data_IF_794352759544
#
_entry.id   IF_794352759544
#
_cell.length_a   1.000
_cell.length_b   1.000
_cell.length_c   1.000
_cell.angle_alpha   90.00
_cell.angle_beta   90.00
_cell.angle_gamma   90.00
#
_symmetry.space_group_name_H-M   'P 1'
#
loop_
_entity.id
_entity.type
_entity.pdbx_description
1 polymer ?
#
# COMPACT_ATOMS: atom_id res chain seq x y z
N UNK A 1 22.34 9.13 19.59
CA UNK A 1 22.72 7.92 18.87
C UNK A 1 23.11 7.98 17.48
N UNK A 2 24.67 7.88 17.23
CA UNK A 2 25.00 8.02 15.64
C UNK A 2 24.82 7.36 14.88
N UNK A 3 24.35 7.25 13.78
CA UNK A 3 23.68 6.89 12.33
C UNK A 3 24.77 6.72 11.48
N UNK A 4 24.82 5.39 11.03
CA UNK A 4 25.88 5.09 10.28
C UNK A 4 26.12 6.29 8.50
N UNK A 5 26.84 7.00 8.78
CA UNK A 5 27.13 7.79 7.47
C UNK A 5 27.15 7.24 6.24
N UNK A 6 26.50 6.02 5.71
CA UNK A 6 26.59 5.54 4.55
C UNK A 6 24.79 4.81 4.12
N UNK A 7 24.09 6.08 3.47
CA UNK A 7 22.67 5.94 3.09
C UNK A 7 22.45 5.12 1.57
N UNK A 8 24.07 4.52 1.53
CA UNK A 8 23.99 3.99 -0.35
C UNK A 8 24.47 2.61 -0.25
N UNK A 9 23.70 1.95 1.22
CA UNK A 9 23.49 0.42 1.09
C UNK A 9 22.62 -0.06 1.61
N UNK A 10 21.89 0.81 1.80
CA UNK A 10 19.73 -0.06 2.39
C UNK A 10 19.68 -0.81 1.43
N UNK A 11 19.29 -2.52 1.40
CA UNK A 11 18.92 -2.43 0.81
C UNK A 11 18.07 -4.36 1.75
N UNK A 12 16.71 -4.32 1.27
CA UNK A 12 16.70 -5.42 1.61
C UNK A 12 15.06 -5.24 2.06
N UNK A 13 14.59 -6.38 3.38
CA UNK A 13 13.02 -6.65 3.52
C UNK A 13 12.78 -5.89 4.93
N UNK A 14 11.63 -5.77 4.82
CA UNK A 14 10.88 -4.79 6.77
C UNK A 14 9.71 -5.68 6.66
N UNK A 15 9.17 -5.82 7.67
CA UNK A 15 7.64 -6.71 7.72
C UNK A 15 6.95 -5.37 7.89
N UNK A 16 5.45 -5.07 7.74
CA UNK A 16 5.19 -3.64 7.57
C UNK A 16 3.99 -3.99 8.81
N UNK A 17 3.81 -4.48 9.83
CA UNK A 17 3.36 -4.87 10.97
C UNK A 17 2.24 -4.10 11.45
N UNK A 18 2.59 -2.37 11.14
CA UNK A 18 1.84 -1.45 11.98
C UNK A 18 1.03 -1.20 10.62
N UNK A 19 0.67 -1.49 9.41
CA UNK A 19 -0.12 -1.44 8.44
C UNK A 19 -1.03 -2.68 8.53
N UNK A 20 -2.20 -2.23 7.90
CA UNK A 20 -3.60 -3.01 8.21
C UNK A 20 -4.24 -2.80 6.63
N UNK A 21 -5.07 -3.79 5.94
CA UNK A 21 -6.13 -3.51 5.20
C UNK A 21 -7.28 -3.60 5.24
N UNK A 22 -7.96 -2.49 4.45
CA UNK A 22 -9.48 -2.58 4.18
C UNK A 22 -9.97 -2.97 2.91
N UNK A 23 -10.68 -3.95 2.56
CA UNK A 23 -11.12 -4.58 1.23
C UNK A 23 -11.99 -4.19 0.95
N UNK A 24 -12.18 -3.40 0.10
CA UNK A 24 -13.45 -3.27 -0.58
C UNK A 24 -14.09 -4.07 -1.73
N UNK A 25 -14.55 -4.65 -1.69
CA UNK A 25 -15.59 -5.57 -2.69
C UNK A 25 -16.91 -5.35 -3.61
N UNK A 26 -16.70 -5.72 -4.51
CA UNK A 26 -18.11 -5.84 -5.30
C UNK A 26 -18.55 -4.81 -6.64
N UNK A 27 -19.54 -5.12 -7.19
CA UNK A 27 -19.76 -4.33 -8.69
C UNK A 27 -19.46 -2.17 -8.75
N UNK A 28 -20.12 -2.34 -7.42
CA UNK A 28 -20.36 -0.57 -7.33
C UNK A 28 -18.83 -0.22 -6.70
N UNK A 29 -18.25 -1.09 -6.04
CA UNK A 29 -16.71 -0.39 -4.98
C UNK A 29 -15.75 0.73 -5.63
N UNK A 30 -15.97 0.97 -7.07
CA UNK A 30 -15.04 2.12 -7.18
C UNK A 30 -15.69 3.19 -7.44
N UNK A 31 -17.14 3.15 -7.78
CA UNK A 31 -17.80 4.50 -7.82
C UNK A 31 -17.83 5.01 -6.05
N UNK A 32 -18.51 4.11 -5.47
CA UNK A 32 -18.37 4.27 -4.14
C UNK A 32 -16.92 4.98 -3.17
N UNK A 33 -15.71 4.31 -3.55
CA UNK A 33 -14.68 5.10 -3.23
C UNK A 33 -14.27 6.09 -4.18
N UNK A 34 -14.67 6.23 -5.21
CA UNK A 34 -14.89 7.88 -5.92
C UNK A 34 -14.94 8.89 -5.21
N UNK A 35 -16.54 9.26 -4.39
CA UNK A 35 -17.13 9.24 -4.01
C UNK A 35 -16.45 9.76 -2.43
N UNK A 36 -15.93 9.30 -1.84
CA UNK A 36 -15.15 8.70 -0.19
C UNK A 36 -13.58 9.42 -0.38
N UNK A 37 -12.89 9.50 -1.19
CA UNK A 37 -11.73 9.96 -1.49
C UNK A 37 -11.09 10.75 -2.31
N UNK A 38 -10.22 11.56 -1.75
CA UNK A 38 -9.43 12.86 -2.65
C UNK A 38 -8.97 12.02 -3.84
N UNK A 39 -8.89 11.01 -4.06
CA UNK A 39 -8.07 10.85 -5.31
C UNK A 39 -9.17 9.88 -7.01
N UNK A 40 -8.84 10.03 -7.58
CA UNK A 40 -9.74 9.69 -9.05
C UNK A 40 -9.84 8.47 -8.99
N UNK A 41 -10.49 7.44 -8.43
CA UNK A 41 -10.49 5.60 -8.56
C UNK A 41 -10.97 5.29 -9.60
N UNK A 42 -11.74 6.01 -10.21
CA UNK A 42 -12.51 5.48 -11.35
C UNK A 42 -11.18 5.80 -12.88
N UNK A 43 -10.25 6.53 -12.59
CA UNK A 43 -9.42 6.51 -13.77
C UNK A 43 -8.05 5.18 -13.11
N UNK A 44 -8.10 4.85 -12.10
CA UNK A 44 -7.05 3.99 -11.63
C UNK A 44 -7.05 2.35 -12.31
N UNK A 45 -5.81 2.11 -12.98
CA UNK A 45 -5.47 1.07 -13.98
C UNK A 45 -5.05 -0.27 -12.56
N UNK A 46 -5.66 -1.27 -13.27
CA UNK A 46 -4.73 -2.45 -12.80
C UNK A 46 -3.40 -2.39 -12.66
N UNK A 47 -2.99 -1.21 -13.27
CA UNK A 47 -0.97 -1.42 -13.16
C UNK A 47 -0.72 -0.52 -12.36
N UNK A 48 -1.53 0.12 -11.68
CA UNK A 48 -1.40 1.31 -11.12
C UNK A 48 -1.88 1.48 -9.33
N UNK A 49 -1.20 2.57 -8.32
CA UNK A 49 -1.95 2.25 -6.91
C UNK A 49 -2.01 3.89 -6.72
N UNK A 50 -2.37 4.74 -5.95
CA UNK A 50 -2.57 6.07 -5.65
C UNK A 50 -2.26 5.86 -4.20
N UNK A 51 -2.29 7.42 -3.93
CA UNK A 51 -1.92 7.73 -2.09
C UNK A 51 -3.32 8.77 -2.09
N UNK A 52 -4.50 8.12 -1.48
CA UNK A 52 -5.49 8.96 -1.28
C UNK A 52 -5.63 9.63 0.51
N UNK A 53 -6.91 10.81 0.67
CA UNK A 53 -6.88 10.53 1.87
C UNK A 53 -8.61 10.26 2.17
N UNK A 54 -8.50 10.15 3.05
CA UNK A 54 -10.92 9.93 3.59
C UNK A 54 -10.51 11.47 4.26
N UNK A 55 -10.84 12.13 4.01
CA UNK A 55 -11.73 13.47 4.57
C UNK A 55 -13.01 13.21 5.43
N UNK A 56 -13.52 14.40 6.00
CA UNK A 56 -14.54 14.34 7.08
C UNK A 56 -15.36 15.73 6.63
N UNK A 57 -16.70 16.15 6.19
CA UNK A 57 -17.17 17.34 5.39
C UNK A 57 -16.52 18.90 6.12
N UNK A 58 -15.72 18.87 6.77
CA UNK A 58 -14.75 20.16 7.16
C UNK A 58 -13.28 20.00 6.37
N UNK A 59 -13.23 18.60 5.15
CA UNK A 59 -12.05 18.88 4.41
C UNK A 59 -10.57 18.30 5.30
N UNK A 60 -11.45 18.03 7.01
CA UNK A 60 -10.17 17.37 7.52
C UNK A 60 -9.58 15.96 7.44
N UNK A 61 -8.40 15.65 6.63
CA UNK A 61 -7.89 14.43 6.58
C UNK A 61 -8.33 13.76 8.10
N UNK A 62 -8.94 12.13 8.06
CA UNK A 62 -8.81 10.57 8.91
C UNK A 62 -8.22 9.95 9.00
N UNK A 63 -7.76 9.85 7.49
CA UNK A 63 -7.02 8.72 7.01
C UNK A 63 -6.57 9.20 5.79
N UNK A 64 -5.46 8.19 5.38
CA UNK A 64 -4.52 8.36 3.94
C UNK A 64 -4.29 6.73 3.43
N UNK A 65 -4.39 6.30 2.34
CA UNK A 65 -3.87 4.40 2.04
C UNK A 65 -3.65 4.89 0.69
N UNK A 66 -2.24 3.62 0.66
CA UNK A 66 -2.13 3.57 -0.44
C UNK A 66 -3.35 2.46 -1.09
N UNK A 67 -4.24 2.89 -2.08
CA UNK A 67 -4.87 2.04 -2.68
C UNK A 67 -4.82 1.53 -4.11
N UNK A 68 -5.27 0.38 -4.34
CA UNK A 68 -4.71 -0.31 -5.75
C UNK A 68 -5.59 -1.50 -5.52
N UNK A 69 -6.34 -1.70 -7.20
CA UNK A 69 -7.44 -2.54 -7.61
C UNK A 69 -6.18 -3.87 -7.82
N UNK A 70 -7.01 -4.85 -6.79
CA UNK A 70 -7.09 -6.43 -7.43
C UNK A 70 -7.63 -7.03 -8.32
N UNK A 71 -8.91 -6.80 -8.77
CA UNK A 71 -9.46 -6.82 -10.16
C UNK A 71 -10.24 -5.28 -9.78
N UNK A 72 -11.86 -5.76 -10.91
CA UNK A 72 -12.38 -4.64 -11.63
C UNK A 72 -13.26 -4.32 -10.13
N UNK A 73 -13.42 -5.21 -9.46
CA UNK A 73 -14.80 -5.33 -8.43
C UNK A 73 -14.44 -5.63 -6.90
N UNK A 74 -12.13 -5.43 -6.87
CA UNK A 74 -11.78 -5.36 -5.36
C UNK A 74 -10.50 -4.98 -5.76
N UNK A 75 -10.79 -3.79 -4.01
CA UNK A 75 -9.84 -2.51 -4.32
C UNK A 75 -9.50 -2.75 -2.68
N UNK A 76 -8.21 -2.72 -2.60
CA UNK A 76 -7.39 -2.43 -1.02
C UNK A 76 -7.00 -1.24 -1.14
N UNK A 77 -6.99 -0.76 0.64
CA UNK A 77 -6.85 0.41 0.74
C UNK A 77 -5.89 -0.20 1.92
N UNK A 78 -4.88 0.19 1.65
CA UNK A 78 -3.70 -0.06 3.30
C UNK A 78 -3.03 0.88 3.79
N UNK A 79 -3.41 1.14 5.26
CA UNK A 79 -3.37 2.08 6.10
C UNK A 79 -2.80 1.63 7.18
N UNK A 80 -2.37 2.65 8.04
CA UNK A 80 -2.25 2.71 9.85
C UNK A 80 -3.12 1.36 10.85
N UNK A 81 -2.77 0.45 11.06
CA UNK A 81 -3.32 -0.20 12.31
C UNK A 81 -4.31 0.24 12.68
N UNK A 82 -3.54 1.22 13.89
CA UNK A 82 -4.23 1.92 15.04
C UNK A 82 -5.48 2.30 14.42
N UNK A 83 -5.52 3.29 13.88
CA UNK A 83 -6.76 4.09 12.62
C UNK A 83 -7.86 3.35 12.11
N UNK A 84 -7.56 1.91 12.03
CA UNK A 84 -8.55 1.15 10.65
C UNK A 84 -9.58 0.76 11.31
N UNK A 85 -9.78 0.13 12.31
CA UNK A 85 -11.27 0.06 13.00
C UNK A 85 -12.40 1.34 12.41
N UNK A 86 -11.92 2.49 13.09
CA UNK A 86 -12.28 3.77 13.01
C UNK A 86 -12.80 4.36 11.95
N UNK A 87 -11.59 4.11 11.06
CA UNK A 87 -11.80 4.05 9.70
C UNK A 87 -12.84 3.53 9.19
N UNK A 88 -12.96 2.27 9.02
CA UNK A 88 -13.71 1.15 8.45
C UNK A 88 -14.82 1.09 9.07
N UNK A 89 -15.41 1.64 9.76
CA UNK A 89 -16.81 1.73 10.57
C UNK A 89 -17.21 3.42 10.10
N UNK A 90 -16.57 4.48 9.78
CA UNK A 90 -16.85 5.60 9.16
C UNK A 90 -17.29 5.63 7.64
N UNK A 91 -16.41 4.74 6.97
CA UNK A 91 -16.73 4.63 5.57
C UNK A 91 -17.67 3.92 5.57
N UNK A 92 -18.07 2.48 6.14
CA UNK A 92 -19.09 1.75 6.15
C UNK A 92 -20.47 2.54 6.31
N UNK A 93 -20.40 3.61 7.32
CA UNK A 93 -21.63 4.03 6.77
C UNK A 93 -22.10 5.06 5.47
N UNK A 94 -21.04 4.87 4.69
CA UNK A 94 -21.59 5.36 3.32
C UNK A 94 -21.80 5.09 2.33
N UNK A 95 -22.02 3.70 2.65
CA UNK A 95 -22.19 2.47 1.76
C UNK A 95 -23.77 2.31 1.17
N UNK A 96 -24.43 2.93 1.99
CA UNK A 96 -25.92 2.78 1.38
C UNK A 96 -26.26 2.55 0.31
N UNK A 97 -27.13 1.16 0.15
CA UNK A 97 -27.45 0.98 -1.42
C UNK A 97 -26.34 0.51 -2.19
N UNK A 98 -25.27 0.71 -2.22
CA UNK A 98 -24.02 0.46 -3.21
C UNK A 98 -23.72 -1.36 -3.30
N UNK A 99 -23.48 -1.39 -4.24
CA UNK A 99 -23.05 -3.23 -4.38
C UNK A 99 -21.23 -2.84 -3.79
N UNK A 100 -21.06 -2.71 -2.73
CA UNK A 100 -19.78 -2.41 -2.46
C UNK A 100 -19.88 -3.17 -0.81
N UNK A 101 -19.17 -4.00 -0.26
CA UNK A 101 -18.77 -4.76 0.76
C UNK A 101 -16.96 -4.29 2.13
N UNK A 102 -16.93 -3.62 2.39
CA UNK A 102 -16.05 -2.94 3.85
C UNK A 102 -16.05 -4.10 4.58
N UNK A 103 -14.65 -4.59 4.45
CA UNK A 103 -13.55 -5.52 5.29
C UNK A 103 -12.72 -5.00 6.04
N UNK A 104 -12.26 -5.47 7.55
CA UNK A 104 -10.96 -5.50 7.99
C UNK A 104 -10.67 -6.60 7.25
N UNK A 105 -9.20 -6.41 6.14
CA UNK A 105 -8.62 -7.96 5.62
C UNK A 105 -7.35 -7.80 6.30
N UNK A 106 -7.10 -7.36 7.03
CA UNK A 106 -5.53 -7.10 7.78
C UNK A 106 -4.88 -8.65 8.16
N UNK A 107 -5.87 -9.92 8.16
CA UNK A 107 -5.31 -11.13 8.67
C UNK A 107 -5.52 -12.03 7.37
N UNK A 108 -5.89 -11.22 6.25
CA UNK A 108 -5.70 -12.02 4.98
C UNK A 108 -4.78 -11.64 4.24
N UNK A 109 -3.97 -10.59 4.63
CA UNK A 109 -2.88 -10.28 4.01
C UNK A 109 -1.84 -9.68 4.38
N UNK A 110 -0.07 -9.98 4.25
CA UNK A 110 0.47 -9.44 4.77
C UNK A 110 1.57 -8.46 3.68
N UNK A 111 2.16 -7.95 4.36
CA UNK A 111 2.44 -6.69 4.08
C UNK A 111 3.83 -6.27 4.68
N UNK A 112 4.80 -6.35 3.41
CA UNK A 112 6.55 -6.13 3.80
C UNK A 112 6.91 -5.03 2.51
N UNK A 113 7.41 -3.96 3.22
CA UNK A 113 8.52 -2.65 2.47
C UNK A 113 9.73 -3.36 1.75
N UNK A 114 10.36 -3.09 0.67
CA UNK A 114 11.19 -3.70 -0.16
C UNK A 114 11.83 -2.54 -0.64
N UNK A 115 13.22 -2.56 -0.21
CA UNK A 115 13.96 -1.35 -0.82
C UNK A 115 15.49 -1.98 -0.91
N UNK A 116 16.29 -0.41 -1.97
CA UNK A 116 17.22 -1.39 -2.80
C UNK A 116 17.49 -2.08 -4.21
N UNK A 117 18.62 -2.68 -3.97
CA UNK A 117 18.72 -3.76 -5.19
C UNK A 117 17.65 -5.03 -4.23
N UNK A 118 17.40 -5.10 -3.67
CA UNK A 118 16.35 -6.02 -3.08
C UNK A 118 15.37 -6.14 -4.45
N UNK A 119 14.78 -5.38 -4.63
CA UNK A 119 13.40 -4.95 -5.88
C UNK A 119 14.19 -5.95 -7.37
N UNK A 120 15.34 -5.59 -7.48
CA UNK A 120 15.74 -6.15 -8.69
C UNK A 120 15.70 -7.53 -8.41
N UNK A 121 15.89 -8.32 -7.59
CA UNK A 121 15.75 -9.97 -7.00
C UNK A 121 14.56 -9.95 -7.48
N UNK A 122 13.76 -9.90 -6.58
CA UNK A 122 12.39 -9.97 -6.77
C UNK A 122 11.49 -9.30 -7.97
N UNK A 123 11.88 -8.45 -9.18
CA UNK A 123 11.40 -8.25 -9.93
C UNK A 123 12.68 -7.49 -11.51
N UNK A 124 12.69 -8.34 -12.56
CA UNK A 124 14.14 -8.37 -13.03
C UNK A 124 13.68 -6.56 -13.84
N UNK A 125 13.85 -5.56 -13.05
CA UNK A 125 13.61 -4.53 -13.44
C UNK A 125 14.89 -4.16 -14.39
N UNK A 126 14.64 -4.68 -15.62
CA UNK A 126 15.99 -3.51 -16.41
C UNK A 126 16.63 -2.36 -16.63
N UNK A 127 17.16 -1.75 -16.17
CA UNK A 127 17.73 -0.31 -16.48
C UNK A 127 16.88 0.63 -15.54
N UNK A 128 16.31 0.23 -13.94
CA UNK A 128 16.41 1.30 -13.24
C UNK A 128 14.95 1.74 -13.00
N UNK A 129 14.46 1.84 -11.58
CA UNK A 129 13.21 2.37 -11.15
C UNK A 129 11.77 2.40 -12.04
N UNK A 130 11.08 1.62 -11.77
CA UNK A 130 9.86 1.95 -12.23
C UNK A 130 8.91 3.01 -11.65
N UNK A 131 8.20 3.81 -12.18
CA UNK A 131 7.67 5.07 -11.69
C UNK A 131 6.52 4.93 -10.32
N UNK A 132 7.17 6.06 -9.40
CA UNK A 132 6.26 6.15 -8.30
C UNK A 132 4.57 5.55 -8.55
N UNK A 133 4.32 4.82 -7.96
CA UNK A 133 2.77 4.57 -7.96
C UNK A 133 2.28 3.42 -8.79
N UNK A 134 3.26 3.15 -10.05
CA UNK A 134 3.24 2.06 -10.92
C UNK A 134 2.90 0.57 -9.42
N UNK A 135 2.51 -0.52 -9.96
CA UNK A 135 1.76 -1.43 -9.67
C UNK A 135 1.89 -2.87 -10.83
N UNK A 136 2.54 -3.90 -9.76
CA UNK A 136 2.68 -5.02 -10.86
C UNK A 136 1.79 -6.11 -9.86
N UNK A 137 1.78 -7.05 -10.81
CA UNK A 137 1.37 -8.70 -9.96
C UNK A 137 2.39 -9.17 -10.27
N UNK A 138 2.68 -10.35 -9.09
CA UNK A 138 3.57 -11.06 -8.93
C UNK A 138 2.99 -12.32 -8.61
N UNK A 139 2.96 -13.82 -8.94
CA UNK A 139 1.10 -14.37 -8.44
C UNK A 139 0.22 -13.99 -8.42
N UNK A 140 -0.47 -14.30 -6.84
CA UNK A 140 -1.29 -13.69 -6.21
C UNK A 140 -0.74 -12.51 -5.33
N UNK A 141 0.38 -11.81 -5.01
CA UNK A 141 1.28 -10.71 -4.77
C UNK A 141 1.28 -9.70 -5.19
N UNK A 142 1.08 -8.22 -5.07
CA UNK A 142 0.77 -7.14 -5.45
C UNK A 142 1.88 -6.52 -5.08
N UNK A 143 2.75 -6.07 -5.97
CA UNK A 143 4.15 -4.77 -5.90
C UNK A 143 3.99 -3.45 -6.28
N UNK A 144 3.58 -2.40 -5.47
CA UNK A 144 3.63 -1.38 -5.19
C UNK A 144 4.65 -0.64 -5.10
N UNK A 145 4.90 0.24 -6.46
CA UNK A 145 6.37 1.31 -6.21
C UNK A 145 5.77 2.78 -5.36
N UNK A 146 6.92 2.68 -4.50
CA UNK A 146 6.21 4.24 -3.76
C UNK A 146 7.11 5.04 -4.23
N UNK A 147 7.32 6.10 -3.68
CA UNK A 147 8.55 7.63 -4.01
C UNK A 147 9.79 6.72 -3.07
N UNK A 148 10.84 7.44 -3.90
CA UNK A 148 12.11 7.04 -3.85
C UNK A 148 12.16 7.23 -1.90
N UNK A 149 13.17 6.63 -1.23
CA UNK A 149 13.34 7.21 -0.11
C UNK A 149 14.70 7.33 0.72
N UNK A 150 15.71 8.59 0.72
CA UNK A 150 17.37 9.05 0.42
C UNK A 150 17.30 8.16 -0.46
N UNK A 151 16.50 8.56 -1.90
CA UNK A 151 17.51 8.04 -3.18
C UNK A 151 17.37 6.66 -3.21
N UNK A 152 17.04 5.54 -2.55
CA UNK A 152 16.85 4.62 -2.71
C UNK A 152 15.33 4.06 -2.88
N UNK A 153 15.29 3.28 -3.79
CA UNK A 153 13.82 2.79 -4.64
C UNK A 153 13.30 1.82 -3.60
N UNK A 154 11.70 1.78 -3.36
CA UNK A 154 10.85 1.64 -2.36
C UNK A 154 9.72 1.03 -2.94
N UNK A 155 9.53 0.09 -2.78
CA UNK A 155 8.20 -0.43 -2.38
C UNK A 155 7.12 -1.15 -1.67
N UNK A 156 6.00 -1.34 -1.67
CA UNK A 156 4.85 -1.96 -0.90
C UNK A 156 4.48 -3.48 -1.54
N UNK A 157 5.50 -4.94 -0.70
CA UNK A 157 4.55 -5.85 -1.50
C UNK A 157 3.44 -6.39 -0.41
N UNK A 158 2.27 -6.80 -0.79
CA UNK A 158 0.73 -6.76 -0.36
C UNK A 158 0.79 -8.64 -0.64
N UNK A 159 0.90 -9.76 -0.50
CA UNK A 159 0.49 -10.96 -0.63
C UNK A 159 -0.60 -11.40 0.28
N UNK A 160 -0.96 -12.53 -0.22
CA UNK A 160 -2.24 -12.94 0.83
C UNK A 160 -1.96 -14.07 1.67
N UNK A 161 -2.18 -13.67 3.19
CA UNK A 161 -1.50 -14.13 4.31
C UNK A 161 -1.03 -15.99 4.23
N UNK A 162 0.05 -16.20 4.32
CA UNK A 162 0.46 -17.53 4.49
C UNK A 162 1.67 -17.75 3.03
N UNK A 163 1.36 -16.65 2.21
CA UNK A 163 2.43 -16.24 1.35
C UNK A 163 3.67 -16.44 1.61
N UNK A 164 4.59 -17.38 1.11
CA UNK A 164 6.16 -16.96 1.11
C UNK A 164 6.65 -15.46 1.18
N UNK A 165 6.80 -15.02 2.29
CA UNK A 165 7.77 -13.51 2.59
C UNK A 165 8.75 -13.57 0.84
N UNK A 166 8.73 -12.30 1.10
CA UNK A 166 9.73 -11.67 -0.59
C UNK A 166 11.40 -12.07 -0.14
N UNK A 167 12.12 -12.53 -0.83
CA UNK A 167 13.47 -13.12 -1.01
C UNK A 167 14.82 -12.11 -0.48
N UNK A 168 15.05 -11.65 0.25
CA UNK A 168 16.16 -10.50 0.37
C UNK A 168 16.45 -10.70 2.40
N UNK A 169 17.71 -9.73 2.66
CA UNK A 169 17.81 -9.49 3.99
C UNK A 169 17.30 -8.67 4.99
N UNK A 170 16.60 -8.80 6.13
CA UNK A 170 16.36 -7.73 6.64
C UNK A 170 16.63 -6.52 7.01
N UNK A 171 15.43 -6.20 6.95
CA UNK A 171 15.80 -4.74 7.44
C UNK A 171 14.85 -3.87 8.35
N UNK A 172 15.07 -3.43 9.54
CA UNK A 172 14.58 -2.93 10.58
C UNK A 172 13.15 -2.21 10.18
N UNK A 173 12.33 -2.06 10.80
CA UNK A 173 11.49 -1.06 10.66
C UNK A 173 11.47 0.07 11.32
N UNK A 174 12.38 0.35 11.81
CA UNK A 174 12.62 1.57 12.58
C UNK A 174 13.89 2.36 11.04
N UNK A 175 14.10 1.11 10.45
CA UNK A 175 14.80 1.94 8.80
C UNK A 175 13.89 2.22 7.64
N UNK A 176 12.92 1.87 7.70
CA UNK A 176 11.65 1.78 6.76
C UNK A 176 11.15 2.89 6.79
N UNK A 177 10.84 3.17 8.69
CA UNK A 177 10.07 4.57 8.98
C UNK A 177 11.03 5.90 8.28
N UNK A 178 12.39 5.38 8.34
CA UNK A 178 13.00 7.03 8.56
C UNK A 178 13.13 6.96 6.93
N UNK A 179 13.11 6.31 6.10
CA UNK A 179 13.48 6.48 4.75
C UNK A 179 11.48 6.80 4.10
N UNK A 180 10.79 7.23 4.81
CA UNK A 180 9.55 7.36 4.29
C UNK A 180 9.63 9.08 4.57
N UNK A 181 10.58 9.60 5.39
CA UNK A 181 10.29 10.78 5.94
C UNK A 181 11.87 11.18 4.78
N UNK A 182 12.49 11.21 4.56
CA UNK A 182 13.93 11.63 3.67
C UNK A 182 13.72 10.89 2.21
#
# INVERSE_FOLDING_TARGET
>A
MTMPSTALDISGIAELTHLGVIRVAGVEAVKFLQGQLTQDVALLSLSEARLAAFCNAKGRMQASFVLFKRSHEEVLLVCSRDILAATLKRLSMFVLRANAKLSDASGDFALYGVVGNTLNTIESIADGSRPAWSKVDIDDANLVFLHPGAGLPRALWCAPAGSPAPQGPHVDLAVWHWLDVR
#
